data_IF_964163804630
#
_entry.id   IF_964163804630
#
_cell.length_a   1.000
_cell.length_b   1.000
_cell.length_c   1.000
_cell.angle_alpha   90.00
_cell.angle_beta   90.00
_cell.angle_gamma   90.00
#
_symmetry.space_group_name_H-M   'P 1'
#
loop_
_entity.id
_entity.type
_entity.pdbx_description
1 polymer ?
#
# COMPACT_ATOMS: atom_id res chain seq x y z
N UNK A 1 31.08 15.19 12.10
CA UNK A 1 30.11 14.30 11.75
C UNK A 1 29.53 14.49 10.70
N UNK A 2 29.73 15.59 10.35
CA UNK A 2 29.02 16.10 8.92
C UNK A 2 29.78 16.14 7.57
N UNK A 3 30.81 15.44 7.31
CA UNK A 3 31.27 15.74 6.40
C UNK A 3 31.41 14.99 5.76
N UNK A 4 30.15 13.36 6.11
CA UNK A 4 30.03 11.96 5.32
C UNK A 4 28.00 12.62 4.98
N UNK A 5 27.68 13.39 5.65
CA UNK A 5 26.34 13.22 5.80
C UNK A 5 25.41 13.44 4.11
N UNK A 6 26.83 14.31 3.29
CA UNK A 6 25.49 14.42 2.24
C UNK A 6 25.70 12.89 1.47
N UNK A 7 26.79 12.33 1.48
CA UNK A 7 26.18 11.15 1.04
C UNK A 7 25.73 9.94 2.09
N UNK A 8 25.68 10.57 3.17
CA UNK A 8 24.39 9.39 3.90
C UNK A 8 22.89 10.01 3.40
N UNK A 9 22.74 11.04 3.20
CA UNK A 9 21.38 11.28 2.50
C UNK A 9 21.17 10.58 1.19
N UNK A 10 22.41 10.77 0.33
CA UNK A 10 21.89 10.30 -0.90
C UNK A 10 21.51 9.02 -0.64
N UNK A 11 22.15 8.41 -0.23
CA UNK A 11 21.85 6.55 0.05
C UNK A 11 20.89 6.05 0.68
N UNK A 12 20.20 7.33 1.63
CA UNK A 12 19.32 7.21 2.42
C UNK A 12 18.22 7.22 1.47
N UNK A 13 17.95 8.36 0.68
CA UNK A 13 16.53 8.98 -0.24
C UNK A 13 16.75 7.41 -1.58
N UNK A 14 18.44 6.75 -2.01
CA UNK A 14 18.13 6.09 -2.75
C UNK A 14 17.49 4.69 -2.22
N UNK A 15 17.24 4.25 -1.00
CA UNK A 15 16.52 3.41 -0.34
C UNK A 15 15.57 3.78 -0.28
N UNK A 16 15.30 4.81 0.17
CA UNK A 16 13.92 5.21 0.48
C UNK A 16 12.71 5.34 -0.64
N UNK A 17 12.95 5.18 -1.86
CA UNK A 17 12.83 5.51 -3.13
C UNK A 17 13.08 4.32 -4.00
N UNK A 18 13.78 3.14 -3.85
CA UNK A 18 13.95 2.09 -4.79
C UNK A 18 12.68 1.17 -5.23
N UNK A 19 11.82 1.68 -4.76
CA UNK A 19 10.48 0.97 -5.64
C UNK A 19 9.94 1.95 -6.78
N UNK A 20 10.30 2.60 -7.15
CA UNK A 20 10.67 3.64 -8.46
C UNK A 20 10.99 2.84 -9.29
N UNK A 21 11.41 2.07 -9.47
CA UNK A 21 12.45 1.10 -10.12
C UNK A 21 11.85 -0.12 -10.26
N UNK A 22 10.36 -0.36 -10.02
CA UNK A 22 10.06 -1.92 -9.69
C UNK A 22 8.79 -1.80 -9.91
N UNK A 23 8.27 -3.40 -10.91
CA UNK A 23 7.03 -3.66 -11.12
C UNK A 23 6.34 -4.29 -10.46
N UNK A 24 5.09 -3.93 -9.55
CA UNK A 24 4.16 -4.73 -8.92
C UNK A 24 3.58 -5.25 -10.01
N UNK A 25 3.27 -5.52 -10.63
CA UNK A 25 2.28 -6.86 -11.65
C UNK A 25 3.27 -7.63 -11.99
N UNK A 26 5.33 -7.62 -12.13
CA UNK A 26 5.96 -8.55 -12.46
C UNK A 26 5.48 -9.08 -11.11
N UNK A 27 6.30 -8.82 -9.78
CA UNK A 27 5.82 -8.99 -8.45
C UNK A 27 4.45 -10.08 -8.45
N UNK A 28 3.69 -9.64 -8.59
CA UNK A 28 2.37 -10.66 -8.58
C UNK A 28 2.20 -11.94 -9.49
N UNK A 29 3.13 -11.75 -10.78
CA UNK A 29 3.17 -12.43 -12.06
C UNK A 29 3.85 -13.50 -11.86
N UNK A 30 4.75 -13.73 -10.46
CA UNK A 30 5.74 -14.44 -10.35
C UNK A 30 5.68 -15.33 -9.50
N UNK A 31 4.22 -15.45 -8.56
CA UNK A 31 3.37 -16.25 -8.15
C UNK A 31 1.89 -16.29 -8.07
N UNK A 32 1.89 -16.15 -8.94
CA UNK A 32 0.38 -16.49 -9.47
C UNK A 32 -0.23 -18.25 -9.86
N UNK A 33 -1.40 -18.75 -9.28
CA UNK A 33 -1.68 -19.95 -9.44
C UNK A 33 -2.95 -20.21 -9.06
N UNK A 34 -3.32 -21.48 -9.90
CA UNK A 34 -5.02 -21.31 -10.14
C UNK A 34 -5.61 -22.07 -8.67
N UNK A 35 -6.39 -21.25 -8.13
CA UNK A 35 -7.41 -21.66 -6.88
C UNK A 35 -8.91 -21.36 -7.30
N UNK A 36 -9.59 -22.59 -6.77
CA UNK A 36 -11.08 -22.25 -6.58
C UNK A 36 -11.43 -21.78 -4.98
N UNK A 37 -10.58 -20.85 -4.89
CA UNK A 37 -11.05 -20.00 -3.57
C UNK A 37 -12.35 -18.89 -3.85
N UNK A 38 -13.13 -18.66 -3.36
CA UNK A 38 -14.38 -17.83 -3.94
C UNK A 38 -14.18 -16.43 -2.78
N UNK A 39 -13.71 -16.95 -1.34
CA UNK A 39 -14.13 -15.91 -0.08
C UNK A 39 -12.90 -14.71 0.20
N UNK A 40 -13.43 -13.90 0.78
CA UNK A 40 -12.17 -13.00 0.76
C UNK A 40 -10.67 -13.05 1.18
N UNK A 41 -9.65 -12.94 0.43
CA UNK A 41 -8.43 -13.33 0.62
C UNK A 41 -7.82 -11.91 1.74
N UNK A 42 -7.66 -11.25 2.51
CA UNK A 42 -7.01 -10.37 3.42
C UNK A 42 -5.71 -10.51 3.76
N UNK A 43 -4.60 -9.70 3.70
CA UNK A 43 -3.39 -9.70 4.53
C UNK A 43 -3.55 -7.96 5.08
N UNK A 44 -3.44 -8.11 6.38
CA UNK A 44 -3.84 -7.03 7.27
C UNK A 44 -2.39 -6.90 8.09
N UNK A 45 -2.05 -5.34 8.48
CA UNK A 45 -1.44 -4.41 8.89
C UNK A 45 -0.06 -4.68 8.66
N UNK A 46 0.12 -4.83 7.17
CA UNK A 46 1.00 -4.40 6.35
C UNK A 46 1.99 -3.48 6.63
N UNK A 47 2.92 -3.11 7.72
CA UNK A 47 4.05 -1.95 7.85
C UNK A 47 4.34 -1.28 6.56
N UNK A 48 3.80 -0.21 6.38
CA UNK A 48 4.35 0.68 5.74
C UNK A 48 5.21 1.89 5.98
N UNK A 49 6.01 2.40 4.79
CA UNK A 49 7.72 3.48 5.15
C UNK A 49 7.16 4.06 3.65
N UNK A 50 6.81 5.09 3.82
CA UNK A 50 6.61 5.73 2.49
C UNK A 50 7.62 7.40 2.58
N UNK A 51 7.64 7.99 1.36
CA UNK A 51 7.93 9.86 1.68
C UNK A 51 7.08 10.34 0.46
N UNK A 52 6.70 11.33 1.68
CA UNK A 52 5.60 12.56 1.02
C UNK A 52 6.68 13.21 -0.02
N UNK A 53 5.87 13.35 -1.67
CA UNK A 53 6.34 14.05 -2.13
C UNK A 53 6.47 15.63 -2.50
N UNK A 54 5.68 16.38 -1.56
CA UNK A 54 5.73 17.90 -1.44
C UNK A 54 7.40 18.14 -0.43
N UNK A 55 7.15 17.11 0.71
CA UNK A 55 8.18 17.90 1.67
C UNK A 55 9.41 16.79 1.85
N UNK A 56 9.35 15.77 0.97
CA UNK A 56 10.61 15.16 1.39
C UNK A 56 10.83 14.40 2.96
N UNK A 57 10.30 14.22 3.29
CA UNK A 57 9.60 14.03 4.71
C UNK A 57 8.81 12.48 4.70
N UNK A 58 9.19 11.55 5.67
CA UNK A 58 8.37 10.39 5.67
C UNK A 58 7.21 10.36 6.25
N UNK A 59 6.39 9.16 5.98
CA UNK A 59 4.93 9.27 6.63
C UNK A 59 5.06 7.43 6.64
N UNK A 60 4.27 6.89 8.15
CA UNK A 60 4.72 5.84 8.61
C UNK A 60 3.28 5.50 8.96
N UNK A 61 3.27 3.86 8.74
CA UNK A 61 1.83 3.25 8.78
C UNK A 61 1.56 2.19 8.80
N UNK A 62 0.31 1.86 8.26
CA UNK A 62 0.05 0.26 7.77
C UNK A 62 -1.36 0.11 6.44
N UNK A 63 -1.01 -0.63 5.58
CA UNK A 63 -1.86 -1.11 4.83
C UNK A 63 -2.65 -2.13 4.85
N UNK A 64 -4.01 -2.74 4.25
CA UNK A 64 -4.83 -3.42 4.91
C UNK A 64 -5.41 -3.50 3.47
N UNK A 65 -4.70 -4.81 2.77
CA UNK A 65 -5.29 -5.44 1.50
C UNK A 65 -5.92 -6.75 1.71
N UNK A 66 -7.40 -6.55 0.86
CA UNK A 66 -8.04 -7.72 0.80
C UNK A 66 -8.69 -8.05 -1.03
N UNK A 67 -8.57 -8.70 -1.27
CA UNK A 67 -9.39 -9.09 -2.61
C UNK A 67 -10.03 -10.54 -2.32
N UNK A 68 -11.44 -10.36 -3.95
CA UNK A 68 -11.97 -11.87 -3.64
C UNK A 68 -11.25 -12.28 -5.29
N UNK A 69 -10.55 -13.54 -5.32
CA UNK A 69 -10.21 -14.34 -6.43
C UNK A 69 -11.49 -14.25 -7.38
N UNK A 70 -10.62 -14.92 -8.70
CA UNK A 70 -11.83 -15.21 -9.83
C UNK A 70 -10.81 -16.12 -10.32
N UNK A 71 -10.87 -17.51 -9.97
CA UNK A 71 -10.20 -18.67 -9.96
C UNK A 71 -8.60 -18.11 -10.77
N UNK A 72 -8.02 -17.17 -9.62
CA UNK A 72 -6.24 -16.59 -9.60
C UNK A 72 -6.04 -16.61 -7.94
N UNK A 73 -5.48 -16.55 -7.74
CA UNK A 73 -4.28 -16.32 -6.45
C UNK A 73 -2.97 -15.96 -6.49
N UNK A 74 -2.77 -15.15 -5.56
CA UNK A 74 -1.11 -14.82 -5.64
C UNK A 74 -0.22 -15.12 -3.90
N UNK A 75 0.79 -15.45 -4.17
CA UNK A 75 1.85 -15.79 -3.05
C UNK A 75 1.47 -14.59 -2.09
N UNK A 76 0.99 -14.93 -0.37
CA UNK A 76 0.44 -13.79 0.59
C UNK A 76 1.68 -12.57 0.48
N UNK A 77 2.86 -12.85 0.81
CA UNK A 77 4.10 -11.94 0.48
C UNK A 77 4.24 -10.80 -0.66
N UNK A 78 3.50 -11.38 -1.60
CA UNK A 78 3.40 -10.76 -3.67
C UNK A 78 2.90 -9.69 -2.88
N UNK A 79 1.70 -9.53 -1.95
CA UNK A 79 0.80 -8.72 -1.71
C UNK A 79 1.60 -7.51 -1.04
N UNK A 80 2.31 -7.90 0.44
CA UNK A 80 3.28 -7.22 1.33
C UNK A 80 3.94 -6.49 -0.04
N UNK A 81 4.74 -7.23 -0.87
CA UNK A 81 5.94 -6.76 -1.60
C UNK A 81 5.59 -5.66 -3.01
N UNK A 82 4.04 -6.03 -3.31
CA UNK A 82 3.30 -4.39 -4.16
C UNK A 82 2.99 -3.38 -3.10
N UNK A 83 3.27 -3.75 -1.79
CA UNK A 83 2.86 -2.29 -1.12
C UNK A 83 3.79 -1.85 -0.99
N UNK A 84 5.12 -2.45 -0.51
CA UNK A 84 6.43 -2.19 -0.31
C UNK A 84 6.79 -0.85 -1.59
N UNK A 85 6.37 -1.64 -3.00
CA UNK A 85 6.89 -1.38 -4.36
C UNK A 85 6.63 0.23 -4.53
N UNK A 86 5.02 0.02 -3.76
CA UNK A 86 4.34 1.21 -4.29
C UNK A 86 4.80 2.51 -2.85
N UNK A 87 5.15 1.80 -1.57
CA UNK A 87 5.39 2.78 -0.66
C UNK A 87 6.86 3.69 -0.89
N UNK A 88 7.46 3.06 -1.13
CA UNK A 88 8.87 2.96 -1.59
C UNK A 88 9.33 3.88 -2.78
N UNK A 89 8.56 4.90 -2.59
CA UNK A 89 8.85 5.91 -4.17
C UNK A 89 8.58 7.49 -3.44
N UNK A 90 8.64 8.29 -4.06
CA UNK A 90 8.09 10.00 -3.92
C UNK A 90 6.42 9.75 -4.19
N UNK A 91 5.47 9.75 -2.63
CA UNK A 91 4.57 9.77 -2.84
C UNK A 91 3.14 11.21 -2.07
N UNK A 92 1.94 10.63 -2.44
CA UNK A 92 1.13 11.24 -2.06
C UNK A 92 0.14 9.61 -1.83
N UNK A 93 -0.57 9.78 0.05
CA UNK A 93 -0.82 8.60 0.35
C UNK A 93 -2.40 8.33 -0.40
N UNK A 94 -3.13 8.97 -0.78
CA UNK A 94 -4.36 8.84 -1.96
C UNK A 94 -3.94 8.18 -2.86
N UNK A 95 -3.02 8.46 -3.79
CA UNK A 95 -2.40 8.11 -5.06
C UNK A 95 -1.81 6.35 -4.65
N UNK A 96 -1.03 6.64 -3.77
CA UNK A 96 -0.22 5.23 -3.38
C UNK A 96 -1.41 3.69 -2.88
N UNK A 97 -2.59 4.27 -2.26
CA UNK A 97 -3.75 3.66 -2.13
C UNK A 97 -4.20 3.10 -3.70
N UNK A 98 -4.85 3.77 -4.25
CA UNK A 98 -5.51 3.83 -5.66
C UNK A 98 -4.13 3.01 -6.54
N UNK A 99 -3.11 3.41 -6.19
CA UNK A 99 -2.04 2.49 -6.85
C UNK A 99 -1.68 0.78 -6.67
N UNK A 100 -1.74 0.50 -5.59
CA UNK A 100 -2.04 -0.54 -4.66
C UNK A 100 -3.21 -1.58 -5.55
N UNK A 101 -4.37 -0.73 -5.56
CA UNK A 101 -5.54 -1.12 -5.59
C UNK A 101 -5.64 -1.46 -7.33
N UNK A 102 -5.15 -0.83 -8.30
CA UNK A 102 -5.16 -0.82 -9.54
C UNK A 102 -4.31 -2.04 -9.99
N UNK A 103 -2.67 -1.99 -9.29
CA UNK A 103 -1.99 -3.00 -9.95
C UNK A 103 -2.23 -4.79 -9.24
N UNK A 104 -2.97 -4.76 -8.32
CA UNK A 104 -3.78 -5.58 -8.10
C UNK A 104 -4.96 -6.47 -9.01
N UNK A 105 -5.97 -5.44 -9.40
CA UNK A 105 -7.18 -5.69 -9.64
C UNK A 105 -6.45 -6.14 -11.26
N UNK A 106 -5.34 -5.47 -12.16
CA UNK A 106 -5.26 -5.08 -13.50
C UNK A 106 -4.27 -6.49 -13.76
N UNK A 107 -3.45 -7.00 -12.48
CA UNK A 107 -2.74 -8.28 -12.91
C UNK A 107 -3.66 -9.50 -12.27
N UNK A 108 -4.24 -9.43 -11.34
CA UNK A 108 -4.89 -10.77 -11.10
C UNK A 108 -6.43 -11.20 -11.70
N UNK A 109 -7.04 -9.64 -12.05
CA UNK A 109 -8.62 -9.75 -12.70
C UNK A 109 -9.37 -10.66 -11.23
N UNK A 110 -9.36 -10.43 -10.41
CA UNK A 110 -10.03 -10.50 -8.82
C UNK A 110 -11.74 -10.15 -9.49
N UNK A 111 -12.38 -10.77 -8.58
CA UNK A 111 -14.17 -10.00 -8.42
C UNK A 111 -13.66 -8.27 -8.06
N UNK A 112 -13.09 -7.91 -7.18
CA UNK A 112 -12.91 -6.90 -6.67
C UNK A 112 -11.61 -6.81 -5.38
N UNK A 113 -11.19 -5.58 -5.14
CA UNK A 113 -9.43 -5.50 -4.23
C UNK A 113 -10.33 -4.35 -3.31
N UNK A 114 -10.27 -4.50 -1.96
CA UNK A 114 -9.86 -3.61 -1.29
C UNK A 114 -8.45 -2.95 -0.52
N UNK A 115 -8.60 -1.44 -0.66
CA UNK A 115 -6.80 -0.72 0.09
C UNK A 115 -7.35 -0.22 0.91
N UNK A 116 -6.93 -0.12 2.63
CA UNK A 116 -7.09 0.93 3.37
C UNK A 116 -5.61 0.96 3.98
N UNK A 117 -5.35 2.16 3.90
CA UNK A 117 -3.98 2.69 4.72
C UNK A 117 -4.06 3.64 5.88
N UNK A 118 -3.86 3.65 6.94
CA UNK A 118 -3.70 4.73 7.87
C UNK A 118 -2.04 5.07 8.36
N UNK A 119 -1.86 6.03 8.49
CA UNK A 119 -0.50 6.79 8.48
C UNK A 119 -0.18 7.88 8.75
N UNK A 120 0.37 7.94 10.14
CA UNK A 120 0.94 9.37 10.73
C UNK A 120 2.21 10.00 9.85
N UNK A 121 1.81 11.33 9.47
CA UNK A 121 2.75 12.31 8.77
C UNK A 121 3.55 12.67 9.05
N UNK A 122 4.99 12.69 8.88
CA UNK A 122 6.11 13.65 9.86
C UNK A 122 6.12 14.96 9.39
N UNK A 123 5.99 15.07 8.10
CA UNK A 123 5.05 16.52 7.81
C UNK A 123 3.99 17.46 8.16
N UNK A 124 3.50 16.99 8.83
CA UNK A 124 2.09 17.73 10.01
C UNK A 124 2.19 17.25 11.13
N UNK A 125 3.30 16.17 11.86
CA UNK A 125 3.96 16.26 13.37
C UNK A 125 5.07 17.11 13.55
N UNK A 126 6.18 17.26 12.72
CA UNK A 126 7.47 18.02 13.00
C UNK A 126 7.52 19.26 12.68
N UNK A 127 6.48 20.17 11.94
CA UNK A 127 5.97 21.66 11.52
C UNK A 127 4.90 21.44 10.71
N UNK A 128 4.56 22.60 10.42
CA UNK A 128 3.15 23.03 10.16
C UNK A 128 2.18 23.52 11.05
N UNK A 129 1.37 22.40 11.32
CA UNK A 129 -0.13 22.57 11.91
C UNK A 129 0.50 21.73 13.55
N UNK A 130 1.48 20.36 13.39
CA UNK A 130 2.05 20.39 14.64
C UNK A 130 1.12 19.24 15.30
N UNK A 131 0.35 18.64 14.50
CA UNK A 131 -0.61 17.23 14.97
C UNK A 131 0.29 15.90 15.22
N UNK A 132 0.72 15.60 16.37
CA UNK A 132 1.39 14.18 16.81
C UNK A 132 0.34 12.96 16.44
N UNK A 133 -0.85 13.14 17.22
CA UNK A 133 -1.86 12.28 16.68
C UNK A 133 -2.92 11.98 15.77
N UNK A 134 -2.21 13.19 15.06
CA UNK A 134 -3.19 12.78 13.74
C UNK A 134 -2.75 11.38 12.60
N UNK A 135 -3.85 10.78 12.19
CA UNK A 135 -3.82 9.74 11.52
C UNK A 135 -4.61 9.78 10.26
N UNK A 136 -4.00 10.17 9.14
CA UNK A 136 -4.80 10.02 8.54
C UNK A 136 -4.99 8.37 7.35
N UNK A 137 -6.31 8.25 7.09
CA UNK A 137 -7.08 7.28 6.22
C UNK A 137 -7.24 7.40 4.86
N UNK A 138 -6.98 6.58 4.28
CA UNK A 138 -7.27 6.39 3.07
C UNK A 138 -8.20 4.93 2.20
N UNK A 139 -8.77 5.13 1.55
CA UNK A 139 -9.91 4.04 1.23
C UNK A 139 -9.15 4.10 -0.15
N UNK A 140 -9.55 2.67 -1.21
CA UNK A 140 -9.74 2.57 -2.19
C UNK A 140 -10.03 0.99 -2.59
N UNK A 141 -11.51 1.23 -3.10
CA UNK A 141 -12.41 -0.41 -3.82
C UNK A 141 -12.51 -0.24 -5.36
N UNK A 142 -12.70 -1.53 -5.34
CA UNK A 142 -13.09 -1.89 -6.93
C UNK A 142 -13.98 -3.28 -7.16
N UNK A 143 -14.65 -3.36 -8.40
CA UNK A 143 -15.36 -4.37 -8.23
C UNK A 143 -16.28 -4.68 -7.06
N UNK A 144 -16.91 -6.08 -6.83
CA UNK A 144 -17.28 -5.97 -5.48
C UNK A 144 -17.45 -5.14 -4.62
N UNK A 145 -16.13 -5.23 -4.01
CA UNK A 145 -15.91 -4.16 -2.42
C UNK A 145 -16.58 -3.03 -2.69
N UNK A 146 -16.68 -2.29 -3.91
CA UNK A 146 -17.37 -1.20 -4.34
C UNK A 146 -19.10 -0.91 -4.61
N UNK A 147 -19.41 -2.06 -4.84
CA UNK A 147 -21.08 -2.24 -5.42
C UNK A 147 -21.59 -2.96 -4.30
N UNK A 148 -21.43 -3.38 -3.38
CA UNK A 148 -22.01 -4.81 -2.79
C UNK A 148 -21.24 -4.17 -0.93
N UNK A 149 -22.52 -3.37 -0.12
CA UNK A 149 -21.77 -2.79 1.19
C UNK A 149 -21.69 -3.74 2.22
N UNK A 150 -22.52 -5.04 2.05
CA UNK A 150 -22.28 -6.10 2.46
C UNK A 150 -20.48 -7.03 2.65
N UNK A 151 -20.15 -6.92 1.38
CA UNK A 151 -18.79 -7.12 1.73
C UNK A 151 -17.53 -6.46 1.57
N UNK A 152 -18.32 -4.94 1.49
CA UNK A 152 -17.24 -3.79 1.94
C UNK A 152 -17.49 -3.90 3.52
N UNK A 153 -18.46 -3.99 4.52
CA UNK A 153 -18.60 -3.74 5.70
C UNK A 153 -17.64 -5.45 6.45
N UNK A 154 -17.94 -6.32 5.69
CA UNK A 154 -17.20 -7.10 6.18
C UNK A 154 -15.68 -7.17 6.02
N UNK A 155 -14.92 -7.12 5.11
CA UNK A 155 -13.60 -6.07 5.06
C UNK A 155 -13.27 -4.95 6.14
N UNK A 156 -14.21 -4.04 6.67
CA UNK A 156 -14.07 -2.74 7.41
C UNK A 156 -14.01 -3.23 8.78
N UNK A 157 -14.60 -4.63 9.17
CA UNK A 157 -14.78 -5.25 10.24
C UNK A 157 -13.94 -6.03 10.52
N UNK A 158 -13.20 -6.84 9.36
CA UNK A 158 -12.00 -7.62 10.02
C UNK A 158 -10.64 -6.95 10.06
N UNK A 159 -10.59 -5.17 9.67
CA UNK A 159 -9.43 -4.55 9.74
C UNK A 159 -9.76 -3.77 10.93
N UNK A 160 -10.35 -3.60 11.72
CA UNK A 160 -10.55 -2.61 13.42
C UNK A 160 -9.73 -3.37 14.08
#
# INVERSE_FOLDING_TARGET
GLVKTPERVAKALQFLTHGAHQDGAEILRSAMFKEEYQQMVLVKDIELYSTCEHHVMPFIGKAHVAYIPNGTITGLSKIARVVETFARRLQVQERLTTQIRDCIQDTLHPLGVAVVIEASHTCMTLRGVQKANAVTTTSAFSGIFLKDERTRNEFLNLIR
#
